data_IF_950060055681
#
_entry.id   IF_950060055681
#
_cell.length_a   1.000
_cell.length_b   1.000
_cell.length_c   1.000
_cell.angle_alpha   90.00
_cell.angle_beta   90.00
_cell.angle_gamma   90.00
#
_symmetry.space_group_name_H-M   'P 1'
#
loop_
_entity.id
_entity.type
_entity.pdbx_description
1 polymer ?
#
# COMPACT_ATOMS: atom_id res chain seq x y z
N UNK A 1 -32.06 -17.93 -0.17
CA UNK A 1 -31.15 -16.63 -0.70
C UNK A 1 -31.75 -15.16 -0.36
N UNK A 2 -33.03 -15.34 0.28
CA UNK A 2 -33.18 -13.94 0.45
C UNK A 2 -32.82 -13.21 1.63
N UNK A 3 -32.62 -13.98 2.53
CA UNK A 3 -32.03 -13.80 3.95
C UNK A 3 -30.60 -13.31 3.70
N UNK A 4 -29.85 -13.66 2.89
CA UNK A 4 -28.50 -13.21 2.66
C UNK A 4 -28.40 -11.54 1.55
N UNK A 5 -29.30 -11.88 0.61
CA UNK A 5 -29.31 -10.63 -0.05
C UNK A 5 -30.00 -9.68 0.84
N UNK A 6 -30.98 -9.71 1.53
CA UNK A 6 -31.45 -8.69 2.78
C UNK A 6 -30.31 -7.90 3.21
N UNK A 7 -29.05 -8.72 4.28
CA UNK A 7 -28.44 -8.75 5.19
C UNK A 7 -27.01 -7.87 4.37
N UNK A 8 -26.86 -7.99 2.96
CA UNK A 8 -25.49 -7.28 1.74
C UNK A 8 -26.44 -6.23 1.83
N UNK A 9 -27.94 -5.93 1.29
CA UNK A 9 -28.64 -4.55 1.37
C UNK A 9 -28.63 -3.46 2.29
N UNK A 10 -28.20 -4.22 3.87
CA UNK A 10 -28.07 -3.41 5.08
C UNK A 10 -26.78 -2.93 5.17
N UNK A 11 -25.71 -3.99 4.92
CA UNK A 11 -24.45 -3.54 4.95
C UNK A 11 -24.03 -2.93 4.06
N UNK A 12 -24.39 -2.27 2.90
CA UNK A 12 -23.81 -1.57 1.91
C UNK A 12 -24.35 0.24 2.14
N UNK A 13 -24.86 0.76 2.69
CA UNK A 13 -24.97 1.81 3.33
C UNK A 13 -23.80 2.05 4.25
N UNK A 14 -24.06 1.55 5.13
CA UNK A 14 -22.43 1.47 6.11
C UNK A 14 -21.30 1.57 5.37
N UNK A 15 -21.11 0.48 4.49
CA UNK A 15 -19.60 0.17 4.20
C UNK A 15 -19.46 1.43 3.26
N UNK A 16 -20.33 2.13 2.34
CA UNK A 16 -19.88 3.34 1.49
C UNK A 16 -20.32 4.57 2.71
N UNK A 17 -20.79 4.47 3.60
CA UNK A 17 -20.21 5.55 4.36
C UNK A 17 -18.34 5.81 5.11
N UNK A 18 -18.49 4.31 5.21
CA UNK A 18 -17.11 3.55 5.93
C UNK A 18 -16.19 4.15 4.80
N UNK A 19 -16.35 4.22 3.52
CA UNK A 19 -15.61 3.72 2.47
C UNK A 19 -15.19 5.66 2.48
N UNK A 20 -16.22 6.27 2.50
CA UNK A 20 -16.13 7.18 2.09
C UNK A 20 -15.13 8.28 3.74
N UNK A 21 -15.70 7.82 4.96
CA UNK A 21 -14.43 8.69 5.69
C UNK A 21 -13.42 7.86 5.83
N UNK A 22 -13.30 6.96 5.50
CA UNK A 22 -11.56 6.05 5.46
C UNK A 22 -10.64 6.67 4.12
N UNK A 23 -11.20 6.50 3.15
CA UNK A 23 -10.83 6.06 1.65
C UNK A 23 -11.26 7.35 1.05
N UNK A 24 -12.09 8.11 0.79
CA UNK A 24 -12.03 9.63 0.73
C UNK A 24 -11.12 10.41 0.84
N UNK A 25 -10.08 10.76 -0.23
CA UNK A 25 -9.46 11.88 0.01
C UNK A 25 -8.13 11.21 0.24
N UNK A 26 -7.90 10.21 0.56
CA UNK A 26 -6.68 9.03 1.09
C UNK A 26 -5.51 10.08 0.29
N UNK A 27 -5.71 10.42 -1.05
CA UNK A 27 -4.85 10.49 -1.95
C UNK A 27 -4.51 12.05 -1.53
N UNK A 28 -5.65 13.20 -1.05
CA UNK A 28 -5.23 14.41 -0.88
C UNK A 28 -4.77 14.71 0.11
N UNK A 29 -5.22 13.49 1.44
CA UNK A 29 -4.61 14.09 2.67
C UNK A 29 -2.94 13.28 2.78
N UNK A 30 -2.56 12.05 1.96
CA UNK A 30 -1.27 11.96 2.14
C UNK A 30 -0.12 13.01 1.10
N UNK A 31 -0.78 13.87 0.40
CA UNK A 31 -0.21 14.53 -0.68
C UNK A 31 0.27 15.93 0.48
N UNK A 32 -0.71 16.39 1.02
CA UNK A 32 -0.80 17.40 2.26
C UNK A 32 -0.31 16.95 3.41
N UNK A 33 0.51 15.76 3.88
CA UNK A 33 0.93 15.70 4.66
C UNK A 33 2.61 15.19 4.33
N UNK A 34 2.72 15.03 3.24
CA UNK A 34 3.91 14.86 2.14
C UNK A 34 4.19 16.32 2.10
N UNK A 35 3.44 17.28 1.86
CA UNK A 35 3.96 18.42 1.57
C UNK A 35 4.39 19.16 3.19
N UNK A 36 3.63 19.18 4.09
CA UNK A 36 3.88 19.32 5.25
C UNK A 36 5.43 19.24 5.88
N UNK A 37 5.10 17.51 5.80
CA UNK A 37 6.76 17.05 5.78
C UNK A 37 7.81 17.85 5.02
N UNK A 38 7.77 17.85 4.31
CA UNK A 38 8.78 18.52 3.38
C UNK A 38 9.53 20.14 4.07
N UNK A 39 7.82 20.43 4.30
CA UNK A 39 8.41 21.94 4.80
C UNK A 39 9.10 21.82 5.99
N UNK A 40 8.51 21.01 7.30
CA UNK A 40 9.00 20.32 8.29
C UNK A 40 10.83 19.91 8.27
N UNK A 41 10.80 19.37 7.38
CA UNK A 41 12.21 18.31 7.31
C UNK A 41 13.08 19.72 6.76
N UNK A 42 12.72 20.69 6.05
CA UNK A 42 13.52 21.81 5.16
C UNK A 42 13.96 23.17 6.66
N UNK A 43 12.82 23.23 7.53
CA UNK A 43 13.25 24.16 8.40
C UNK A 43 14.09 23.34 9.73
N UNK A 44 13.73 21.90 9.97
CA UNK A 44 15.04 21.22 10.59
C UNK A 44 16.61 21.10 9.70
N UNK A 45 16.29 20.95 8.83
CA UNK A 45 17.92 21.33 8.16
C UNK A 45 18.64 22.51 8.29
N UNK A 46 17.68 23.38 8.13
CA UNK A 46 18.37 24.61 8.50
C UNK A 46 18.48 25.11 10.22
N UNK A 47 17.91 24.73 11.10
CA UNK A 47 17.29 24.36 12.91
C UNK A 47 17.73 23.07 13.60
N UNK A 48 18.61 22.32 13.33
CA UNK A 48 18.43 20.67 13.61
C UNK A 48 18.46 20.51 15.17
N UNK A 49 18.53 21.39 16.14
CA UNK A 49 18.74 21.22 17.47
C UNK A 49 17.14 22.06 17.69
N UNK A 50 16.17 22.53 17.25
CA UNK A 50 14.62 23.31 17.94
C UNK A 50 14.11 21.67 17.90
N UNK A 51 13.90 21.68 19.40
CA UNK A 51 13.24 20.08 20.16
C UNK A 51 11.88 20.28 19.61
N UNK A 52 10.92 21.61 19.33
CA UNK A 52 9.57 21.68 18.92
C UNK A 52 9.22 21.14 17.64
N UNK A 53 10.64 21.05 16.32
CA UNK A 53 10.06 20.72 15.30
C UNK A 53 10.80 19.36 15.24
N UNK A 54 11.01 18.74 16.00
CA UNK A 54 11.95 16.81 16.06
C UNK A 54 10.10 16.86 16.83
N UNK A 55 9.54 17.07 17.38
CA UNK A 55 8.47 16.82 18.01
C UNK A 55 7.29 16.59 16.99
N UNK A 56 7.35 18.15 15.99
CA UNK A 56 6.60 17.82 14.98
C UNK A 56 6.53 17.07 13.93
N UNK A 57 7.75 16.96 13.15
CA UNK A 57 8.78 15.95 12.36
C UNK A 57 7.83 14.33 12.99
N UNK A 58 8.09 13.67 13.97
CA UNK A 58 7.75 12.60 14.29
C UNK A 58 6.16 12.38 14.76
N UNK A 59 5.19 13.32 14.67
CA UNK A 59 3.94 13.44 14.49
C UNK A 59 3.06 13.75 13.25
N UNK A 60 3.82 14.19 12.64
CA UNK A 60 3.28 14.08 10.94
C UNK A 60 3.89 12.77 10.63
N UNK A 61 5.19 12.67 10.64
CA UNK A 61 5.67 10.81 10.23
C UNK A 61 4.48 9.82 10.64
N UNK A 62 4.30 9.84 11.89
CA UNK A 62 3.40 8.94 12.40
C UNK A 62 2.06 8.63 11.72
N UNK A 63 1.83 10.52 11.56
CA UNK A 63 0.08 10.38 11.16
C UNK A 63 0.21 9.75 9.05
N UNK A 64 1.61 10.37 8.69
CA UNK A 64 1.71 9.74 7.26
C UNK A 64 2.02 8.71 6.96
N UNK A 65 2.64 7.90 8.05
CA UNK A 65 2.66 6.26 7.67
C UNK A 65 1.26 5.51 7.90
N UNK A 66 0.67 6.24 8.91
CA UNK A 66 -0.33 5.23 8.54
C UNK A 66 -1.69 5.77 8.03
N UNK A 67 -1.29 6.90 7.20
CA UNK A 67 -2.31 7.03 6.08
C UNK A 67 -1.88 6.23 4.76
N UNK A 68 -0.60 6.51 4.98
CA UNK A 68 0.31 5.44 3.61
C UNK A 68 -0.32 4.02 3.96
N UNK A 69 -0.47 3.29 5.15
CA UNK A 69 -1.00 2.05 5.38
C UNK A 69 -2.58 1.82 5.14
N UNK A 70 -3.58 3.11 5.12
CA UNK A 70 -5.15 2.90 4.95
C UNK A 70 -4.77 2.59 3.35
N UNK A 71 -3.84 3.38 2.53
CA UNK A 71 -4.11 3.68 0.90
C UNK A 71 -3.23 2.52 0.71
N UNK A 72 -2.53 1.58 1.26
CA UNK A 72 -2.40 0.05 1.02
C UNK A 72 -3.51 -0.74 1.43
N UNK A 73 -3.90 -1.07 2.30
CA UNK A 73 -5.22 -1.56 2.67
C UNK A 73 -5.94 -1.35 1.41
N UNK A 74 -6.54 -0.26 1.27
CA UNK A 74 -7.26 0.01 -0.02
C UNK A 74 -7.41 -0.75 -1.41
N UNK A 75 -6.15 -0.49 -1.73
CA UNK A 75 -5.09 -0.78 -3.10
C UNK A 75 -5.37 -2.62 -2.75
N UNK A 76 -5.03 -3.07 -1.81
CA UNK A 76 -5.16 -4.55 -1.68
C UNK A 76 -6.59 -5.04 -1.96
N UNK A 77 -7.39 -4.33 -1.27
CA UNK A 77 -9.15 -4.93 -1.37
C UNK A 77 -9.49 -4.70 -2.96
N UNK A 78 -9.21 -3.48 -3.67
CA UNK A 78 -9.37 -2.91 -5.17
C UNK A 78 -8.56 -4.24 -5.87
N UNK A 79 -7.27 -4.71 -5.91
CA UNK A 79 -6.37 -5.49 -6.45
C UNK A 79 -7.51 -7.22 -6.27
N UNK A 80 -7.80 -7.22 -4.85
CA UNK A 80 -8.34 -8.72 -4.41
C UNK A 80 -9.81 -8.77 -4.99
N UNK A 81 -10.68 -7.13 -4.90
CA UNK A 81 -12.05 -7.12 -6.16
C UNK A 81 -11.75 -8.05 -7.19
N UNK A 82 -10.79 -7.19 -8.11
CA UNK A 82 -10.57 -7.42 -9.71
C UNK A 82 -9.95 -8.87 -9.84
N UNK A 83 -9.32 -9.23 -8.95
CA UNK A 83 -8.85 -10.74 -8.78
C UNK A 83 -10.15 -11.79 -8.97
N UNK A 84 -11.11 -11.33 -8.16
CA UNK A 84 -12.49 -12.12 -8.07
C UNK A 84 -13.38 -12.18 -9.11
N UNK A 85 -12.57 -10.87 -9.88
CA UNK A 85 -14.22 -10.68 -10.75
C UNK A 85 -13.05 -11.11 -12.28
N UNK A 86 -12.15 -11.12 -12.21
CA UNK A 86 -11.70 -11.60 -13.82
C UNK A 86 -9.82 -12.78 -13.64
N UNK A 87 -10.29 -13.20 -11.81
CA UNK A 87 -8.68 -13.76 -11.90
C UNK A 87 -8.95 -15.65 -12.35
N UNK A 88 -10.59 -15.85 -11.92
CA UNK A 88 -10.75 -17.35 -12.35
C UNK A 88 -10.80 -17.81 -13.82
N UNK A 89 -11.42 -16.57 -14.70
CA UNK A 89 -12.01 -16.37 -16.04
C UNK A 89 -10.52 -16.97 -17.11
N UNK A 90 -9.55 -17.54 -16.82
CA UNK A 90 -8.36 -17.74 -17.55
C UNK A 90 -7.49 -16.61 -18.55
N UNK A 91 -7.90 -14.95 -17.71
CA UNK A 91 -8.15 -13.96 -18.49
C UNK A 91 -6.20 -13.47 -18.74
N UNK A 92 -6.10 -12.24 -19.39
CA UNK A 92 -4.87 -11.82 -19.46
C UNK A 92 -4.10 -11.37 -17.69
N UNK A 93 -5.26 -10.90 -17.42
CA UNK A 93 -4.07 -10.74 -15.85
C UNK A 93 -3.99 -12.09 -14.63
N UNK A 94 -4.53 -13.40 -15.68
CA UNK A 94 -4.17 -14.60 -14.64
C UNK A 94 -2.50 -14.80 -14.81
N UNK A 95 -2.52 -14.71 -16.41
CA UNK A 95 -1.30 -15.47 -17.21
C UNK A 95 -0.44 -14.49 -16.63
N UNK A 96 -0.73 -12.50 -16.50
CA UNK A 96 0.20 -11.69 -16.10
C UNK A 96 0.91 -11.99 -14.48
N UNK A 97 -0.08 -11.97 -13.43
CA UNK A 97 0.10 -12.60 -12.57
C UNK A 97 1.39 -13.71 -12.14
N UNK A 98 0.79 -14.90 -12.97
CA UNK A 98 1.66 -16.24 -13.36
C UNK A 98 3.32 -15.66 -13.71
N UNK A 99 3.80 -14.85 -14.47
CA UNK A 99 4.33 -14.06 -15.34
C UNK A 99 5.51 -13.44 -14.17
N UNK A 100 4.48 -12.83 -13.54
CA UNK A 100 5.48 -11.76 -12.23
C UNK A 100 5.31 -12.69 -11.26
N UNK A 101 4.88 -13.74 -11.07
CA UNK A 101 5.64 -14.27 -9.92
C UNK A 101 6.73 -15.54 -10.41
N UNK A 102 6.70 -15.40 -11.68
CA UNK A 102 7.79 -16.36 -11.87
C UNK A 102 8.97 -15.48 -12.12
N UNK A 103 8.65 -14.62 -12.33
CA UNK A 103 10.03 -13.33 -12.56
C UNK A 103 10.43 -12.82 -11.40
N UNK A 104 9.67 -12.80 -10.38
CA UNK A 104 10.07 -12.06 -8.90
C UNK A 104 10.81 -13.71 -8.00
N UNK A 105 10.38 -15.15 -8.56
CA UNK A 105 11.00 -16.15 -7.64
C UNK A 105 12.04 -16.58 -8.89
N UNK A 106 12.80 -15.52 -9.79
CA UNK A 106 13.71 -16.37 -10.65
C UNK A 106 14.83 -16.11 -9.98
N UNK A 107 15.59 -17.46 -9.00
CA UNK A 107 16.72 -17.28 -8.91
C UNK A 107 17.79 -16.90 -9.99
N UNK A 108 18.54 -16.06 -9.88
CA UNK A 108 19.32 -15.43 -10.94
C UNK A 108 20.99 -15.44 -10.85
N UNK A 109 21.31 -16.26 -9.72
CA UNK A 109 22.61 -16.70 -9.28
C UNK A 109 22.57 -17.95 -7.97
N UNK A 110 23.19 -18.66 -7.87
CA UNK A 110 23.20 -19.64 -6.91
C UNK A 110 24.84 -19.49 -6.69
N UNK A 111 25.36 -18.74 -5.17
CA UNK A 111 26.63 -18.87 -4.88
C UNK A 111 26.46 -20.02 -4.07
N UNK A 112 27.25 -21.02 -4.50
CA UNK A 112 28.13 -22.16 -3.64
C UNK A 112 29.32 -21.02 -2.45
N UNK A 113 29.32 -21.45 -1.21
CA UNK A 113 29.82 -21.01 -0.21
C UNK A 113 31.76 -21.10 -0.28
N UNK A 114 31.57 -22.33 -1.63
CA UNK A 114 33.32 -21.84 -2.03
C UNK A 114 33.96 -20.83 -3.36
N UNK A 115 33.78 -20.45 -2.98
CA UNK A 115 34.92 -18.94 -3.57
C UNK A 115 35.98 -19.44 -4.39
N UNK A 116 35.92 -20.56 -4.96
CA UNK A 116 36.63 -21.23 -6.47
C UNK A 116 35.93 -21.54 -7.61
N UNK A 117 36.30 -20.76 -8.66
CA UNK A 117 35.56 -21.57 -10.18
C UNK A 117 36.05 -22.83 -10.26
N UNK A 118 35.40 -23.77 -10.48
CA UNK A 118 35.42 -24.85 -11.59
C UNK A 118 35.23 -24.59 -12.73
N UNK A 119 35.95 -24.64 -13.66
CA UNK A 119 36.13 -25.07 -14.64
C UNK A 119 36.13 -26.66 -15.19
N UNK A 120 34.77 -26.79 -16.08
CA UNK A 120 34.87 -28.05 -16.48
C UNK A 120 33.32 -28.06 -17.39
#
# INVERSE_FOLDING_TARGET
MYGVCRKLRALQKPLLEFNKKYFAGVDERELELSQKLEKVQAELNLNPQDIQLQIEEKEILRQYYKIKADALSFLRQKAKLQWLREGDENTKIFHNSIKQRQYINRISRINNDHRFPVTG
#
